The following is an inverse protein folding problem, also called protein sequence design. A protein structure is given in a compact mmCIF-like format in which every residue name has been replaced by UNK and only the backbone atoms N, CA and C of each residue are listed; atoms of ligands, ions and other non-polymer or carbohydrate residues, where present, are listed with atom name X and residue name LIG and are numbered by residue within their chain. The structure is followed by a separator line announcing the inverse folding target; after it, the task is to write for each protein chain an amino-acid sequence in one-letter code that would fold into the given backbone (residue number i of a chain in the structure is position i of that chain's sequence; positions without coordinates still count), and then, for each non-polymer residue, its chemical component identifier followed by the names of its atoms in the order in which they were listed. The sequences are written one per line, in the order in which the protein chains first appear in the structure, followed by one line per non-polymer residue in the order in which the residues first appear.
data_IF_418927523829
#
_entry.id   IF_418927523829
#
_cell.length_a   1.000
_cell.length_b   1.000
_cell.length_c   1.000
_cell.angle_alpha   90.00
_cell.angle_beta   90.00
_cell.angle_gamma   90.00
#
_symmetry.space_group_name_H-M   'P 1'
#
loop_
_entity.id
_entity.type
_entity.pdbx_description
1 polymer ?
#
# COMPACT_ATOMS: atom_id res chain seq x y z
N UNK A 1 -4.12 4.08 -3.29
CA UNK A 1 -4.22 5.51 -2.94
C UNK A 1 -3.07 5.89 -2.14
N UNK A 2 -1.87 6.04 -2.66
CA UNK A 2 -0.83 6.32 -2.19
C UNK A 2 -0.90 7.51 -1.37
N UNK A 3 -0.97 8.66 -2.17
CA UNK A 3 -1.07 9.84 -1.38
C UNK A 3 -2.28 10.15 -0.16
N UNK A 4 -3.25 9.11 0.07
CA UNK A 4 -4.22 9.36 1.20
C UNK A 4 -3.53 8.83 2.45
N UNK A 5 -4.33 10.04 3.72
CA UNK A 5 -3.02 10.12 4.77
C UNK A 5 -3.19 9.11 5.03
N UNK A 6 -4.55 8.19 5.57
CA UNK A 6 -5.15 7.27 6.63
C UNK A 6 -4.45 5.89 5.73
N UNK A 7 -4.17 6.08 4.35
CA UNK A 7 -3.85 5.23 3.52
C UNK A 7 -2.61 4.81 3.84
N UNK A 8 -1.72 5.64 3.70
CA UNK A 8 0.09 5.99 4.37
C UNK A 8 -0.14 5.88 5.96
N UNK A 9 -0.91 5.97 6.88
CA UNK A 9 -0.76 5.49 7.95
C UNK A 9 -1.37 3.91 8.25
N UNK A 10 -1.86 3.53 6.94
CA UNK A 10 -2.57 2.02 6.97
C UNK A 10 -1.31 1.26 6.57
N UNK A 11 -0.24 1.74 6.30
CA UNK A 11 1.09 1.32 5.69
C UNK A 11 2.37 1.14 7.02
N UNK A 12 2.48 2.59 7.88
CA UNK A 12 2.86 2.29 8.91
C UNK A 12 2.04 1.32 9.72
N UNK A 13 0.89 1.11 9.72
CA UNK A 13 0.82 -0.23 10.75
C UNK A 13 1.04 -1.42 10.06
N UNK A 14 0.89 -1.56 8.68
CA UNK A 14 1.44 -3.06 8.13
C UNK A 14 2.91 -3.16 8.95
N UNK A 15 3.85 -2.21 8.67
CA UNK A 15 5.26 -1.97 8.71
C UNK A 15 5.25 -2.71 10.12
N UNK A 16 4.79 -2.07 11.41
CA UNK A 16 4.68 -2.46 13.04
C UNK A 16 4.50 -4.19 12.72
N UNK A 17 2.69 -4.76 12.41
CA UNK A 17 2.65 -5.71 12.00
C UNK A 17 3.50 -6.92 11.27
N UNK A 18 3.82 -6.30 10.37
CA UNK A 18 5.34 -7.35 10.12
C UNK A 18 6.08 -7.40 10.70
N UNK A 19 6.82 -6.60 11.16
CA UNK A 19 7.68 -6.71 12.17
C UNK A 19 7.65 -7.54 13.60
N UNK A 20 6.53 -7.56 13.29
CA UNK A 20 6.15 -8.62 14.83
C UNK A 20 5.20 -10.22 14.64
N UNK A 21 5.24 -10.01 13.31
CA UNK A 21 4.63 -11.33 12.79
C UNK A 21 5.56 -12.20 11.63
N UNK A 22 6.04 -13.18 12.15
CA UNK A 22 6.83 -14.04 11.04
C UNK A 22 5.97 -14.50 9.94
N UNK A 23 6.51 -14.72 8.85
CA UNK A 23 5.71 -14.81 7.43
C UNK A 23 4.76 -14.76 7.29
N UNK A 24 4.09 -13.59 7.57
CA UNK A 24 3.02 -12.43 6.99
C UNK A 24 3.12 -12.34 5.45
N UNK A 25 2.55 -12.72 4.81
CA UNK A 25 2.23 -12.82 3.49
C UNK A 25 1.40 -11.30 3.21
N UNK A 26 1.17 -10.65 2.22
CA UNK A 26 0.08 -9.65 2.16
C UNK A 26 0.39 -8.84 0.40
N UNK A 27 -0.82 -8.09 0.37
CA UNK A 27 -0.60 -7.72 -1.22
C UNK A 27 -1.46 -6.21 -0.58
N UNK A 28 -0.47 -5.24 -1.47
CA UNK A 28 -1.39 -3.75 -1.80
C UNK A 28 -2.02 -3.59 -3.41
N UNK A 29 -3.00 -3.59 -3.28
CA UNK A 29 -3.78 -2.55 -4.36
C UNK A 29 -4.22 -1.27 -4.47
N UNK A 30 -4.27 -0.78 -5.58
CA UNK A 30 -4.18 0.68 -5.71
C UNK A 30 -5.54 0.97 -6.26
N UNK A 31 -6.48 1.69 -5.57
CA UNK A 31 -7.89 2.54 -6.05
C UNK A 31 -7.76 3.69 -6.96
N UNK A 32 -8.08 3.33 -8.43
CA UNK A 32 -7.96 4.35 -9.37
C UNK A 32 -9.16 3.84 -10.52
N UNK A 33 -9.46 4.69 -11.41
CA UNK A 33 -10.03 4.46 -12.78
C UNK A 33 -9.16 5.01 -13.48
N UNK A 34 -9.97 4.29 -14.93
CA UNK A 34 -9.32 4.97 -16.40
C UNK A 34 -9.85 6.04 -16.85
N UNK A 35 -9.17 7.01 -17.38
CA UNK A 35 -10.50 7.87 -18.14
C UNK A 35 -9.18 8.46 -19.04
N UNK A 36 -9.86 8.09 -20.19
CA UNK A 36 -9.63 8.49 -21.88
C UNK A 36 -8.56 7.41 -22.07
N UNK A 37 -7.12 8.01 -22.23
CA UNK A 37 -6.24 6.91 -22.66
C UNK A 37 -5.00 7.05 -21.46
N UNK A 38 -5.60 7.62 -19.94
CA UNK A 38 -4.91 7.81 -18.83
C UNK A 38 -5.44 7.22 -17.45
N UNK A 39 -5.20 7.70 -16.38
CA UNK A 39 -5.73 7.12 -14.92
C UNK A 39 -6.54 8.22 -14.23
N UNK A 40 -7.41 7.91 -13.28
CA UNK A 40 -7.50 9.24 -12.49
C UNK A 40 -7.62 8.35 -10.82
N UNK A 41 -7.11 9.37 -9.93
CA UNK A 41 -7.15 9.03 -8.41
C UNK A 41 -7.86 10.30 -7.62
N UNK A 42 -8.17 9.79 -6.78
CA UNK A 42 -8.79 10.43 -5.50
C UNK A 42 -8.01 11.99 -5.55
N UNK A 43 -6.77 12.15 -5.60
CA UNK A 43 -5.73 12.95 -5.11
C UNK A 43 -4.89 13.24 -6.24
N UNK A 44 -5.55 13.21 -7.58
CA UNK A 44 -4.96 13.37 -8.72
C UNK A 44 -3.79 12.92 -8.99
N UNK A 45 -2.72 13.56 -10.49
CA UNK A 45 -1.94 13.17 -10.99
C UNK A 45 -0.94 12.29 -10.21
N UNK A 46 -0.23 13.11 -9.16
CA UNK A 46 0.76 12.79 -8.20
C UNK A 46 1.03 11.35 -7.95
N UNK A 47 -0.55 11.04 -7.47
CA UNK A 47 -0.82 9.63 -6.96
C UNK A 47 -1.28 8.51 -7.92
N UNK A 48 -1.25 8.30 -9.04
CA UNK A 48 -1.60 7.95 -10.32
C UNK A 48 -0.36 7.21 -10.60
N UNK A 49 0.59 8.51 -10.82
CA UNK A 49 2.37 8.22 -10.68
C UNK A 49 2.52 7.92 -9.71
N UNK A 50 2.84 7.66 -8.39
CA UNK A 50 3.31 6.82 -7.64
C UNK A 50 2.41 5.98 -7.26
N UNK A 51 1.36 5.47 -7.67
CA UNK A 51 0.75 3.99 -7.91
C UNK A 51 1.45 3.41 -8.64
N UNK A 52 1.61 3.46 -9.86
CA UNK A 52 2.07 3.26 -10.69
C UNK A 52 3.85 3.20 -10.71
N UNK A 53 4.65 3.67 -10.00
CA UNK A 53 6.29 3.52 -9.45
C UNK A 53 5.95 2.86 -8.38
N UNK A 54 4.95 2.61 -7.69
CA UNK A 54 4.89 1.36 -6.59
C UNK A 54 5.28 -0.19 -7.40
N UNK A 55 4.32 -0.11 -8.37
CA UNK A 55 4.09 -1.16 -9.31
C UNK A 55 5.12 -1.61 -9.53
N UNK A 56 5.79 -0.52 -10.30
CA UNK A 56 7.22 -0.84 -11.16
C UNK A 56 8.27 -1.27 -10.09
N UNK A 57 8.32 -0.78 -8.72
CA UNK A 57 8.86 -1.63 -7.93
C UNK A 57 8.68 -2.91 -7.25
N UNK A 58 7.50 -3.03 -7.14
CA UNK A 58 7.06 -4.29 -7.02
C UNK A 58 7.92 -5.44 -8.06
N UNK A 59 7.71 -4.92 -8.99
CA UNK A 59 7.94 -5.77 -10.57
C UNK A 59 9.49 -6.00 -10.33
N UNK A 60 10.10 -5.14 -10.33
CA UNK A 60 11.84 -5.30 -10.46
C UNK A 60 12.76 -5.20 -9.02
N UNK A 61 12.04 -4.83 -8.29
CA UNK A 61 12.58 -5.14 -6.88
C UNK A 61 11.68 -5.49 -5.41
N UNK A 62 11.38 -6.72 -6.23
CA UNK A 62 10.00 -7.11 -4.84
C UNK A 62 10.65 -7.86 -3.68
N UNK A 63 11.34 -8.02 -2.92
CA UNK A 63 12.01 -8.15 -1.66
C UNK A 63 12.29 -6.44 -0.87
N UNK A 64 12.56 -5.58 -1.74
CA UNK A 64 12.36 -4.26 -1.38
C UNK A 64 11.28 -3.24 -1.07
N UNK A 65 10.47 -4.33 -2.05
CA UNK A 65 9.25 -3.12 -2.14
C UNK A 65 8.77 -2.41 -1.19
N UNK A 66 8.60 -3.17 0.06
CA UNK A 66 7.63 -2.79 0.77
C UNK A 66 8.18 -1.56 1.97
N UNK A 67 9.81 -1.51 1.71
CA UNK A 67 10.26 -0.74 2.60
C UNK A 67 10.37 0.85 1.55
N UNK A 68 10.26 0.29 0.85
CA UNK A 68 9.95 1.41 -0.44
C UNK A 68 8.65 1.98 -0.22
N UNK A 69 7.73 1.18 -0.01
CA UNK A 69 6.18 2.03 -0.31
C UNK A 69 6.21 2.44 1.04
N UNK A 70 6.89 2.13 2.44
CA UNK A 70 7.10 2.26 3.62
C UNK A 70 7.75 3.71 3.81
N UNK A 71 8.98 3.72 3.30
CA UNK A 71 9.86 5.26 2.71
C UNK A 71 8.25 6.22 1.93
N UNK A 72 8.45 6.14 1.09
CA UNK A 72 7.13 6.78 0.63
C UNK A 72 5.77 7.37 1.95
N UNK A 73 5.22 6.54 2.47
CA UNK A 73 3.87 6.98 3.26
C UNK A 73 4.68 7.60 4.28
N UNK A 74 5.62 7.38 4.77
CA UNK A 74 6.30 8.55 5.89
C UNK A 74 7.03 9.88 5.40
N UNK A 75 7.51 9.40 4.36
CA UNK A 75 8.00 11.15 3.92
C UNK A 75 7.07 11.97 3.15
N UNK A 76 6.05 11.25 2.78
CA UNK A 76 4.87 11.67 1.31
C UNK A 76 5.61 11.64 0.42
N UNK A 77 4.34 11.69 -1.05
CA UNK A 77 4.22 11.72 -2.33
C UNK A 77 5.03 12.94 -2.80
N UNK A 78 4.34 14.05 -2.26
CA UNK A 78 4.71 15.22 -2.36
C UNK A 78 5.95 16.02 -1.63
N UNK A 79 6.36 15.45 -0.60
CA UNK A 79 7.28 16.03 0.10
C UNK A 79 9.03 15.55 -0.56
N UNK A 80 9.33 14.53 -1.32
CA UNK A 80 10.74 14.16 -1.89
C UNK A 80 10.23 13.61 -2.89
N UNK A 81 11.44 13.36 -3.96
CA UNK A 81 11.50 12.42 -4.73
C UNK A 81 11.20 11.38 -4.40
N UNK A 82 10.57 10.44 -5.89
CA UNK A 82 10.53 8.55 -5.17
C UNK A 82 11.77 8.49 -5.22
N UNK A 83 13.27 9.12 -6.11
CA UNK A 83 14.17 8.45 -6.42
C UNK A 83 14.74 8.58 -5.09
N UNK A 84 14.40 9.85 -3.98
CA UNK A 84 15.85 9.17 -2.65
C UNK A 84 15.26 8.01 -1.64
N UNK A 85 14.20 7.42 -2.05
CA UNK A 85 13.02 6.56 -1.40
C UNK A 85 13.95 5.37 -1.77
N UNK A 86 14.00 5.58 -3.45
CA UNK A 86 14.53 4.16 -4.25
C UNK A 86 16.16 3.89 -3.77
N UNK A 87 16.86 5.30 -3.46
CA UNK A 87 18.10 5.07 -3.56
C UNK A 87 18.56 4.69 -1.99
N UNK A 88 17.37 4.71 -0.93
CA UNK A 88 17.84 4.42 0.63
C UNK A 88 17.57 2.82 0.49
N UNK A 89 16.79 2.67 -0.30
CA UNK A 89 16.38 0.86 -0.26
C UNK A 89 17.02 0.27 -1.43
N UNK A 90 18.24 0.60 -2.08
CA UNK A 90 18.62 0.13 -2.91
C UNK A 90 17.59 -0.48 -4.28
N UNK A 91 16.97 0.10 -4.50
CA UNK A 91 15.87 0.05 -5.68
C UNK A 91 16.82 0.51 -6.82
N UNK A 92 16.47 -0.41 -8.15
CA UNK A 92 16.95 0.00 -9.46
C UNK A 92 16.05 0.99 -9.82
N UNK A 93 16.76 2.36 -10.09
CA UNK A 93 16.08 3.67 -10.43
C UNK A 93 16.12 3.11 -11.88
N UNK A 94 16.76 2.79 -12.68
CA UNK A 94 16.83 2.53 -14.07
C UNK A 94 15.92 1.91 -14.35
N UNK A 95 15.93 0.88 -14.16
CA UNK A 95 14.69 -0.46 -14.27
C UNK A 95 13.09 0.11 -13.79
N UNK A 96 12.94 0.85 -12.75
CA UNK A 96 11.71 1.79 -12.28
C UNK A 96 11.16 3.06 -13.46
N UNK A 97 12.28 3.32 -13.78
CA UNK A 97 11.98 4.70 -14.71
C UNK A 97 11.54 4.00 -15.76
N UNK A 98 12.36 3.26 -16.23
CA UNK A 98 11.86 2.48 -17.68
C UNK A 98 10.60 1.44 -18.17
N UNK A 99 10.49 1.41 -16.48
CA UNK A 99 8.52 0.37 -16.35
C UNK A 99 7.90 1.61 -16.40
N UNK A 100 8.39 2.75 -15.69
CA UNK A 100 7.35 3.82 -15.51
C UNK A 100 7.08 4.95 -16.97
N UNK A 101 7.64 4.80 -17.60
CA UNK A 101 8.35 5.86 -19.34
C UNK A 101 7.23 5.14 -20.51
N UNK A 102 7.24 3.47 -20.03
CA UNK A 102 6.11 2.86 -20.73
C UNK A 102 5.13 2.32 -20.67
N UNK A 103 4.46 1.74 -21.50
CA UNK A 103 3.43 1.04 -21.53
C UNK A 103 2.89 -0.32 -20.15
N UNK A 104 4.22 -0.47 -19.61
CA UNK A 104 4.25 -1.41 -19.08
C UNK A 104 3.51 -1.01 -17.74
N UNK A 105 3.98 -0.03 -17.37
CA UNK A 105 3.31 0.97 -15.87
C UNK A 105 2.12 0.99 -15.75
N UNK A 106 1.58 1.79 -17.18
CA UNK A 106 0.11 1.73 -17.22
C UNK A 106 -0.15 0.10 -17.44
N UNK A 107 0.08 -1.08 -18.03
CA UNK A 107 -0.49 -2.11 -17.88
C UNK A 107 -0.57 -2.67 -16.75
N UNK A 108 0.50 -2.11 -15.49
CA UNK A 108 0.31 -2.75 -14.18
C UNK A 108 -0.55 -2.63 -13.46
N UNK A 109 -0.65 -0.51 -13.19
CA UNK A 109 -1.82 -0.13 -12.81
C UNK A 109 -3.27 -0.44 -13.33
N UNK A 110 -3.31 -0.78 -15.05
CA UNK A 110 -4.54 -1.15 -15.53
C UNK A 110 -5.17 -2.69 -14.89
N UNK A 111 -3.96 -3.30 -14.69
CA UNK A 111 -4.22 -5.11 -13.80
C UNK A 111 -4.92 -4.69 -12.77
N UNK A 112 -4.10 -3.98 -11.71
CA UNK A 112 -4.56 -3.29 -10.21
C UNK A 112 -5.41 -3.23 -9.86
N UNK A 113 -6.59 -1.90 -10.53
CA UNK A 113 -7.22 -1.44 -10.88
C UNK A 113 -8.64 -3.34 -10.89
N UNK A 114 -8.25 -3.59 -11.60
CA UNK A 114 -9.21 -4.76 -12.21
C UNK A 114 -9.40 -5.76 -10.62
N UNK A 115 -8.40 -5.97 -10.41
CA UNK A 115 -8.59 -6.48 -8.56
C UNK A 115 -8.94 -5.68 -7.89
N UNK A 116 -8.72 -4.26 -7.60
CA UNK A 116 -9.33 -3.83 -6.26
C UNK A 116 -10.64 -3.96 -7.05
N UNK A 117 -11.20 -3.52 -8.28
CA UNK A 117 -12.86 -3.52 -8.32
C UNK A 117 -13.24 -4.52 -8.00
N UNK A 118 -12.61 -5.88 -8.77
CA UNK A 118 -12.80 -7.32 -8.59
C UNK A 118 -13.11 -7.34 -6.53
N UNK A 119 -12.50 -6.95 -5.92
CA UNK A 119 -12.96 -6.75 -4.47
C UNK A 119 -13.32 -5.81 -4.04
N UNK A 120 -14.19 -5.23 -4.65
CA UNK A 120 -15.21 -4.48 -4.70
C UNK A 120 -14.68 -2.89 -3.48
N UNK A 121 -13.36 -2.53 -3.73
CA UNK A 121 -12.42 -1.53 -2.70
C UNK A 121 -12.76 -0.26 -3.20
N UNK A 122 -13.64 0.75 -2.27
CA UNK A 122 -13.71 2.02 -2.84
C UNK A 122 -13.05 3.28 -1.59
N UNK A 123 -12.70 2.15 -1.06
CA UNK A 123 -12.02 3.51 0.11
C UNK A 123 -10.93 2.97 0.88
N UNK A 124 -9.63 3.61 0.53
CA UNK A 124 -8.42 3.72 1.26
C UNK A 124 -8.25 4.39 2.95
N UNK A 125 -7.95 3.24 3.91
CA UNK A 125 -7.36 2.07 3.83
C UNK A 125 -8.47 1.03 3.38
N UNK A 126 -8.72 -0.13 3.09
CA UNK A 126 -9.80 -1.05 3.21
C UNK A 126 -8.59 -2.30 3.22
N UNK A 127 -9.13 -3.36 4.33
CA UNK A 127 -8.49 -4.32 4.39
C UNK A 127 -9.05 -5.57 4.22
N UNK A 128 -8.25 -6.53 4.08
CA UNK A 128 -9.18 -7.78 3.62
C UNK A 128 -7.99 -9.17 4.34
N UNK A 129 -8.83 -9.86 5.59
CA UNK A 129 -8.19 -11.16 5.90
C UNK A 129 -8.41 -12.24 4.92
N UNK A 130 -7.71 -13.12 4.75
CA UNK A 130 -7.86 -13.90 3.81
C UNK A 130 -8.36 -14.73 3.10
N UNK A 131 -8.21 -13.38 2.43
CA UNK A 131 -8.87 -12.88 1.18
C UNK A 131 -10.81 -12.86 1.11
N UNK A 132 -11.38 -12.44 2.50
CA UNK A 132 -12.76 -12.63 2.84
C UNK A 132 -12.87 -11.65 3.50
N UNK A 133 -12.43 -11.45 4.77
CA UNK A 133 -13.13 -10.73 6.19
C UNK A 133 -12.37 -9.46 5.87
N UNK A 134 -13.45 -8.70 5.36
CA UNK A 134 -13.00 -7.36 5.37
C UNK A 134 -13.53 -6.42 6.73
N UNK A 135 -12.48 -5.02 7.16
CA UNK A 135 -12.25 -4.35 8.11
C UNK A 135 -11.15 -3.17 7.52
N UNK A 136 -11.59 -2.26 8.16
CA UNK A 136 -10.74 -0.57 8.58
C UNK A 136 -9.95 -0.68 9.69
N UNK A 137 -9.19 -0.01 9.37
CA UNK A 137 -8.21 0.90 11.13
C UNK A 137 -7.11 1.34 9.85
N UNK A 138 -6.83 2.09 11.11
CA UNK A 138 -4.87 2.65 10.49
C UNK A 138 -3.95 2.55 11.53
N UNK A 139 -4.32 2.15 12.64
CA UNK A 139 -3.40 1.39 13.61
C UNK A 139 -3.08 -0.02 13.80
N UNK A 140 -1.48 -0.47 14.14
CA UNK A 140 -1.11 -1.84 14.31
C UNK A 140 -2.09 -2.61 15.43
N UNK A 141 -2.36 -2.14 16.53
CA UNK A 141 -3.23 -2.88 16.96
C UNK A 141 -4.47 -3.52 16.41
N UNK A 142 -5.12 -2.69 16.03
CA UNK A 142 -6.48 -2.64 15.26
C UNK A 142 -6.33 -4.22 13.82
N UNK A 143 -4.90 -3.78 13.01
CA UNK A 143 -5.05 -4.67 12.00
C UNK A 143 -4.48 -6.10 12.76
N UNK A 144 -3.46 -5.92 13.85
CA UNK A 144 -3.28 -7.31 14.48
C UNK A 144 -4.87 -7.86 15.16
N UNK A 145 -5.36 -7.22 15.73
CA UNK A 145 -6.93 -7.34 16.71
C UNK A 145 -7.62 -8.55 15.48
N UNK A 146 -7.64 -7.53 13.84
CA UNK A 146 -8.75 -8.82 13.00
C UNK A 146 -8.09 -10.00 12.03
N UNK A 147 -6.58 -9.78 12.22
CA UNK A 147 -5.58 -10.98 11.33
C UNK A 147 -6.04 -11.75 12.79
N UNK A 148 -5.56 -11.71 13.82
CA UNK A 148 -6.20 -12.66 15.34
C UNK A 148 -7.19 -13.42 14.83
N UNK A 149 -8.32 -12.68 14.98
CA UNK A 149 -9.56 -13.05 14.87
C UNK A 149 -9.50 -14.12 14.07
N UNK A 150 -9.46 -14.59 12.95
CA UNK A 150 -9.40 -15.57 11.52
C UNK A 150 -8.04 -16.31 11.48
N UNK A 151 -6.97 -15.63 12.43
CA UNK A 151 -5.85 -16.89 12.02
C UNK A 151 -5.37 -17.18 13.72
N UNK A 152 -4.70 -18.48 13.56
CA UNK A 152 -4.27 -18.61 15.07
C UNK A 152 -2.69 -18.87 14.80
N UNK A 153 -2.05 -17.48 15.66
CA UNK A 153 -0.60 -17.47 15.05
C UNK A 153 -0.42 -16.99 16.81
N UNK A 154 1.43 -17.64 16.61
CA UNK A 154 1.51 -17.72 18.59
C UNK A 154 2.09 -15.48 19.13
N UNK A 155 2.16 -14.85 17.73
CA UNK A 155 2.79 -13.27 18.07
C UNK A 155 1.37 -12.85 18.02
N UNK A 156 -0.18 -13.24 18.23
CA UNK A 156 -1.44 -12.60 18.66
C UNK A 156 -1.33 -12.28 19.97
N UNK A 157 -0.71 -13.02 21.08
CA UNK A 157 -0.90 -11.68 22.12
C UNK A 157 0.16 -10.65 22.75
N UNK A 158 1.08 -10.87 21.43
CA UNK A 158 1.75 -9.34 21.48
C UNK A 158 0.82 -8.03 21.30
N UNK A 159 1.40 -7.06 22.53
CA UNK A 159 0.81 -5.68 22.63
C UNK A 159 1.55 -4.88 21.07
N UNK A 160 0.64 -4.23 20.18
CA UNK A 160 0.85 -3.41 19.01
C UNK A 160 0.47 -2.06 19.50
N UNK A 161 0.83 -1.10 18.54
CA UNK A 161 0.45 0.51 18.72
C UNK A 161 -0.49 0.56 18.39
N UNK A 162 -1.98 1.89 19.15
CA UNK A 162 -3.16 1.87 18.69
C UNK A 162 -3.66 1.75 19.71
N UNK A 163 -4.78 1.06 19.07
CA UNK A 163 -6.52 0.44 19.94
C UNK A 163 -7.14 1.55 20.55
N UNK A 164 -8.12 1.15 21.51
CA UNK A 164 -9.49 2.05 21.35
C UNK A 164 -9.84 3.59 21.24
N UNK A 165 -9.03 4.34 20.93
CA UNK A 165 -8.73 5.62 20.75
C UNK A 165 -8.17 6.53 19.49
N UNK A 166 -7.90 5.42 18.67
CA UNK A 166 -7.26 6.17 17.60
C UNK A 166 -8.21 6.12 16.57
N UNK A 167 -8.47 7.79 15.91
CA UNK A 167 -9.27 8.10 15.01
C UNK A 167 -9.10 7.01 13.39
N UNK A 168 -10.70 6.69 13.01
CA UNK A 168 -10.97 6.04 12.09
C UNK A 168 -11.17 7.18 10.54
N UNK A 169 -10.25 6.75 10.14
CA UNK A 169 -10.98 7.65 8.58
C UNK A 169 -10.40 6.82 7.18
N UNK A 170 -10.98 7.52 6.33
CA UNK A 170 -10.54 6.76 4.78
C UNK A 170 -10.76 8.00 4.00
N UNK A 171 -10.33 7.98 2.73
CA UNK A 171 -10.48 8.26 1.57
C UNK A 171 -11.09 7.33 0.30
N UNK A 172 -12.30 8.40 0.46
CA UNK A 172 -13.08 7.95 -0.76
C UNK A 172 -14.70 7.72 -0.01
#
# INVERSE_FOLDING_TARGET
MSDCPYGRKAVEALKEVKENFDNLEFEIHYIASEQGDGFNSLHGQYEVDEDIIQLCVLKNNPEQWFDYVYCRSTKGVKGISWKDCAEENNIDITAVQQCFDSEEGADLLREDIKIAQSLKFSASPTWLVNNKYRFSGIDAETVKTNLCKYNKLEECDTKLSGGTNVPSGSCG
#
